data_IF_948478536810
#
_entry.id   IF_948478536810
#
_cell.length_a   1.000
_cell.length_b   1.000
_cell.length_c   1.000
_cell.angle_alpha   90.00
_cell.angle_beta   90.00
_cell.angle_gamma   90.00
#
_symmetry.space_group_name_H-M   'P 1'
#
loop_
_entity.id
_entity.type
_entity.pdbx_description
1 polymer ?
#
# COMPACT_ATOMS: atom_id res chain seq x y z
N UNK A 1 -20.49 -2.97 2.71
CA UNK A 1 -20.16 -2.38 3.67
C UNK A 1 -18.84 -2.02 3.03
N UNK A 2 -18.68 -0.66 3.01
CA UNK A 2 -17.32 0.26 1.42
C UNK A 2 -16.29 -0.25 2.39
N UNK A 3 -15.41 -0.51 0.92
CA UNK A 3 -14.17 -0.33 1.17
C UNK A 3 -13.89 0.87 1.35
N UNK A 4 -13.75 1.38 2.48
CA UNK A 4 -13.38 2.52 3.12
C UNK A 4 -11.96 2.87 3.08
N UNK A 5 -11.29 2.56 1.86
CA UNK A 5 -9.88 3.19 1.24
C UNK A 5 -9.26 2.46 1.65
N UNK A 6 -8.71 1.26 1.54
CA UNK A 6 -7.35 0.77 1.61
C UNK A 6 -5.81 1.55 1.96
N UNK A 7 -6.37 2.73 1.10
CA UNK A 7 -4.81 3.68 1.17
C UNK A 7 -5.21 4.08 2.08
N UNK A 8 -6.38 5.07 2.59
CA UNK A 8 -6.26 5.80 4.18
C UNK A 8 -6.08 4.88 5.17
N UNK A 9 -6.86 3.82 5.14
CA UNK A 9 -5.98 2.77 6.36
C UNK A 9 -4.80 2.51 6.41
N UNK A 10 -4.39 1.96 5.37
CA UNK A 10 -2.58 2.46 4.85
C UNK A 10 -1.45 3.46 5.52
N UNK A 11 -2.34 4.51 4.81
CA UNK A 11 -1.73 5.93 4.70
C UNK A 11 -1.57 5.92 6.62
N UNK A 12 -2.75 5.95 7.55
CA UNK A 12 -3.05 6.13 9.09
C UNK A 12 -2.18 5.13 9.55
N UNK A 13 -1.99 4.23 9.56
CA UNK A 13 -0.71 3.22 9.79
C UNK A 13 0.52 3.32 9.42
N UNK A 14 1.12 3.73 8.66
CA UNK A 14 2.11 4.28 8.00
C UNK A 14 2.94 5.50 9.06
N UNK A 15 1.97 6.55 9.12
CA UNK A 15 2.09 7.50 10.31
C UNK A 15 1.94 7.24 11.86
N UNK A 16 1.43 6.37 12.18
CA UNK A 16 1.15 5.75 13.65
C UNK A 16 2.46 4.97 13.50
N UNK A 17 3.02 4.45 12.65
CA UNK A 17 4.04 3.45 13.28
C UNK A 17 5.81 4.63 12.98
N UNK A 18 5.14 5.52 12.14
CA UNK A 18 6.53 6.78 11.89
C UNK A 18 6.37 7.31 13.57
N UNK A 19 5.56 7.99 13.81
CA UNK A 19 5.49 8.55 15.28
C UNK A 19 6.07 7.37 16.22
N UNK A 20 5.43 6.32 16.54
CA UNK A 20 6.05 5.42 17.42
C UNK A 20 7.62 5.31 17.29
N UNK A 21 8.30 5.30 15.79
CA UNK A 21 9.32 5.37 15.45
C UNK A 21 9.82 6.30 16.16
N UNK A 22 9.72 7.65 16.33
CA UNK A 22 9.86 8.72 16.76
C UNK A 22 9.82 8.98 17.87
N UNK A 23 9.15 8.56 18.75
CA UNK A 23 8.92 8.56 20.38
C UNK A 23 9.93 7.17 20.54
N UNK A 24 10.14 6.05 20.46
CA UNK A 24 11.12 5.00 20.77
C UNK A 24 12.21 5.18 21.22
N UNK A 25 12.59 5.05 22.67
CA UNK A 25 13.79 4.86 23.41
C UNK A 25 15.23 4.19 23.07
N UNK A 26 14.19 3.45 22.44
CA UNK A 26 14.82 1.70 22.45
C UNK A 26 15.38 1.54 20.81
N UNK A 27 17.01 1.55 20.52
CA UNK A 27 17.26 1.26 19.29
C UNK A 27 16.43 0.02 18.34
N UNK A 28 16.26 -0.45 18.77
CA UNK A 28 15.46 -2.12 18.17
C UNK A 28 13.87 -1.84 18.05
N UNK A 29 13.05 -1.17 19.19
CA UNK A 29 11.98 -0.77 18.67
C UNK A 29 11.33 0.56 18.13
N UNK A 30 12.55 1.79 17.58
CA UNK A 30 12.31 2.36 16.54
C UNK A 30 12.69 1.29 15.26
N UNK A 31 13.61 0.79 15.37
CA UNK A 31 13.70 0.26 14.08
C UNK A 31 12.03 -1.03 13.38
N UNK A 32 11.86 -1.38 14.53
CA UNK A 32 10.86 -2.44 14.05
C UNK A 32 9.39 -1.11 13.45
N UNK A 33 9.14 -0.30 13.95
CA UNK A 33 8.29 0.61 13.74
C UNK A 33 8.77 1.76 12.98
N UNK A 34 10.32 1.71 12.34
CA UNK A 34 10.18 2.62 10.90
C UNK A 34 10.16 1.46 9.91
N UNK A 35 10.47 0.08 9.96
CA UNK A 35 10.42 -0.92 8.95
C UNK A 35 8.77 -1.20 8.70
N UNK A 36 7.87 -1.12 9.96
CA UNK A 36 6.25 -1.43 9.60
C UNK A 36 5.88 0.05 8.70
N UNK A 37 6.22 0.92 9.00
CA UNK A 37 6.22 2.49 8.56
C UNK A 37 6.34 2.12 7.22
N UNK A 38 7.46 1.75 6.22
CA UNK A 38 7.93 1.82 5.22
C UNK A 38 7.25 0.41 4.63
N UNK A 39 6.65 -0.65 5.26
CA UNK A 39 5.75 -1.41 4.37
C UNK A 39 4.65 -1.12 4.33
N UNK A 40 3.60 -0.14 5.18
CA UNK A 40 2.47 0.45 5.31
C UNK A 40 2.83 1.71 3.82
N UNK A 41 3.96 2.10 4.10
CA UNK A 41 4.02 3.27 2.19
C UNK A 41 3.61 2.28 1.44
N UNK A 42 4.06 1.13 0.77
CA UNK A 42 4.54 0.35 0.01
C UNK A 42 3.11 -0.11 -0.45
N UNK A 43 1.61 -0.69 0.91
CA UNK A 43 0.71 -1.09 0.80
C UNK A 43 0.20 0.15 0.14
N UNK A 44 -0.06 1.61 0.84
CA UNK A 44 -0.57 2.78 0.15
C UNK A 44 -0.29 2.74 -1.26
N UNK A 45 0.73 2.43 -1.79
CA UNK A 45 1.21 2.38 -3.38
C UNK A 45 0.50 1.94 -4.08
N UNK A 46 0.25 0.06 -3.46
CA UNK A 46 -0.42 -0.76 -4.04
C UNK A 46 -1.78 -0.73 -4.49
N UNK A 47 -2.43 0.05 -2.86
CA UNK A 47 -3.61 0.18 -2.99
C UNK A 47 -4.07 1.30 -4.25
N UNK A 48 -3.74 2.20 -3.81
CA UNK A 48 -3.89 3.31 -4.63
C UNK A 48 -3.84 3.01 -6.66
N UNK A 49 -2.50 2.12 -6.30
CA UNK A 49 -2.49 1.93 -8.05
C UNK A 49 -3.69 0.31 -8.16
N UNK A 50 -4.24 -0.25 -7.17
CA UNK A 50 -4.95 -1.06 -7.93
C UNK A 50 -6.80 -0.42 -7.88
N UNK A 51 -6.83 0.73 -7.46
CA UNK A 51 -8.01 1.56 -7.69
C UNK A 51 -8.18 2.43 -8.81
N UNK A 52 -6.94 2.21 -9.67
CA UNK A 52 -7.12 3.03 -11.02
C UNK A 52 -7.25 1.50 -11.61
N UNK A 53 -8.08 1.81 -12.34
CA UNK A 53 -8.93 0.86 -13.10
C UNK A 53 -7.81 0.25 -13.97
N UNK A 54 -6.70 -0.75 -14.09
CA UNK A 54 -5.83 -1.12 -15.10
C UNK A 54 -6.66 -0.92 -16.79
N UNK A 55 -5.84 -0.12 -17.20
CA UNK A 55 -6.38 -0.28 -18.50
C UNK A 55 -6.18 -1.48 -19.00
N UNK A 56 -7.29 -2.63 -18.93
CA UNK A 56 -7.12 -3.94 -19.69
C UNK A 56 -6.43 -3.81 -20.93
N UNK A 57 -4.73 -4.55 -20.88
CA UNK A 57 -4.53 -4.79 -22.31
C UNK A 57 -6.16 -5.39 -22.88
N UNK A 58 -6.10 -4.64 -24.22
CA UNK A 58 -7.62 -4.92 -25.35
C UNK A 58 -6.61 -6.60 -25.53
N UNK A 59 -7.00 -7.46 -24.96
CA UNK A 59 -6.63 -8.94 -25.33
C UNK A 59 -6.95 -8.93 -26.86
N UNK A 60 -6.44 -8.82 -27.59
CA UNK A 60 -6.72 -8.53 -29.37
C UNK A 60 -7.04 -10.42 -29.34
N UNK A 61 -8.38 -9.87 -29.57
CA UNK A 61 -9.63 -11.15 -30.07
C UNK A 61 -8.44 -12.02 -31.37
N UNK A 62 -7.72 -13.34 -31.10
CA UNK A 62 -7.64 -13.98 -32.08
C UNK A 62 -8.27 -14.57 -32.98
N UNK A 63 -8.59 -13.33 -33.48
CA UNK A 63 -9.58 -14.70 -34.97
C UNK A 63 -8.57 -15.29 -35.83
N UNK A 64 -8.74 -16.50 -35.14
CA UNK A 64 -7.91 -17.66 -36.40
C UNK A 64 -8.72 -17.62 -37.43
N UNK A 65 -8.67 -18.06 -38.64
CA UNK A 65 -9.19 -17.66 -39.60
C UNK A 65 -8.14 -18.57 -41.30
N UNK A 66 -8.70 -19.60 -41.52
CA UNK A 66 -8.06 -20.35 -42.28
C UNK A 66 -6.95 -20.03 -43.41
#
# INVERSE_FOLDING_TARGET
>A
MSYLNNAEYYRRRALECQAHADDAMLPEVRHVHAEMAARYSQLVIEAERSERPAMRPTLGVVTGGR
#
